data_IF_593389970600
#
_entry.id   IF_593389970600
#
_cell.length_a   1.000
_cell.length_b   1.000
_cell.length_c   1.000
_cell.angle_alpha   90.00
_cell.angle_beta   90.00
_cell.angle_gamma   90.00
#
_symmetry.space_group_name_H-M   'P 1'
#
loop_
_entity.id
_entity.type
_entity.pdbx_description
1 polymer ?
#
# COMPACT_ATOMS: atom_id res chain seq x y z
N UNK A 1 19.44 -14.10 5.63
CA UNK A 1 21.00 -13.57 5.48
C UNK A 1 20.76 -12.29 5.66
N UNK A 2 21.67 -11.39 5.86
CA UNK A 2 21.73 -9.93 6.42
C UNK A 2 21.94 -9.10 5.13
N UNK A 3 21.68 -7.97 5.21
CA UNK A 3 21.70 -6.62 4.28
C UNK A 3 23.03 -6.33 3.36
N UNK A 4 24.19 -6.88 4.50
CA UNK A 4 25.44 -6.70 4.10
C UNK A 4 25.93 -8.03 2.96
N UNK A 5 25.23 -9.68 3.37
CA UNK A 5 25.43 -10.07 2.64
C UNK A 5 24.74 -10.55 1.30
N UNK A 6 23.39 -9.71 1.03
CA UNK A 6 22.82 -9.24 -0.09
C UNK A 6 23.40 -8.61 -1.05
N UNK A 7 24.27 -7.63 -0.28
CA UNK A 7 25.03 -6.36 -0.94
C UNK A 7 26.45 -7.26 -1.35
N UNK A 8 27.06 -8.12 -0.82
CA UNK A 8 28.52 -8.41 -1.45
C UNK A 8 27.90 -9.81 -2.47
N UNK A 9 26.38 -10.46 -2.30
CA UNK A 9 26.46 -11.63 -3.08
C UNK A 9 26.37 -10.08 -4.36
N UNK A 10 25.40 -9.25 -4.40
CA UNK A 10 25.40 -7.99 -5.92
C UNK A 10 26.43 -7.87 -6.33
N UNK A 11 27.62 -7.38 -5.17
CA UNK A 11 29.14 -7.21 -5.68
C UNK A 11 30.06 -8.45 -6.32
N UNK A 12 29.69 -9.43 -6.13
CA UNK A 12 30.48 -10.86 -6.50
C UNK A 12 30.18 -10.84 -7.86
N UNK A 13 28.89 -10.61 -8.40
CA UNK A 13 27.94 -10.63 -9.40
C UNK A 13 28.84 -9.50 -10.83
N UNK A 14 29.50 -8.41 -9.84
CA UNK A 14 30.35 -7.64 -10.75
C UNK A 14 32.01 -7.72 -10.70
N UNK A 15 31.81 -8.68 -9.99
CA UNK A 15 33.83 -9.06 -9.47
C UNK A 15 33.98 -7.87 -8.78
N UNK A 16 33.30 -7.08 -7.81
CA UNK A 16 32.90 -5.97 -6.61
C UNK A 16 34.09 -6.97 -5.53
N UNK A 17 34.83 -5.89 -4.88
CA UNK A 17 34.99 -6.58 -3.35
C UNK A 17 34.26 -6.71 -2.56
N UNK A 18 34.14 -7.92 -1.48
CA UNK A 18 32.90 -7.82 -0.35
C UNK A 18 33.66 -6.97 0.45
N UNK A 19 32.74 -6.40 1.15
CA UNK A 19 32.19 -5.76 2.63
C UNK A 19 32.24 -6.21 3.89
N UNK A 20 32.80 -5.36 5.00
CA UNK A 20 33.20 -6.19 6.48
C UNK A 20 31.29 -6.13 6.57
N UNK A 21 31.06 -4.81 6.16
CA UNK A 21 29.14 -4.04 7.10
C UNK A 21 29.23 -2.94 6.03
N UNK A 22 28.06 -2.82 5.31
CA UNK A 22 27.64 -2.05 4.20
C UNK A 22 26.81 -1.04 4.75
N UNK A 23 26.57 -0.75 6.58
CA UNK A 23 26.26 0.44 7.13
C UNK A 23 27.28 1.21 7.49
N UNK A 24 28.57 0.76 7.86
CA UNK A 24 29.77 1.65 8.27
C UNK A 24 30.74 1.57 7.88
N UNK A 25 30.87 0.34 6.89
CA UNK A 25 32.24 0.80 5.76
C UNK A 25 31.60 2.39 4.68
N UNK A 26 33.00 2.75 4.52
CA UNK A 26 33.14 4.02 3.76
C UNK A 26 33.74 3.62 2.29
N UNK A 27 33.60 2.75 1.88
CA UNK A 27 34.37 1.97 0.55
C UNK A 27 33.34 2.42 -0.69
N UNK A 28 33.74 2.73 -1.75
CA UNK A 28 32.96 3.10 -2.81
C UNK A 28 32.20 1.79 -2.79
N UNK A 29 32.36 1.12 -2.77
CA UNK A 29 31.23 -0.26 -2.69
C UNK A 29 30.18 -0.02 -1.57
N UNK A 30 30.46 0.55 -0.29
CA UNK A 30 29.02 0.59 0.43
C UNK A 30 28.68 1.80 0.52
N UNK A 31 29.29 2.51 -0.13
CA UNK A 31 28.26 4.13 -0.47
C UNK A 31 27.29 3.61 -1.67
N UNK A 32 28.05 3.06 -2.66
CA UNK A 32 26.63 2.44 -4.03
C UNK A 32 25.79 1.60 -3.32
N UNK A 33 26.12 0.91 -2.32
CA UNK A 33 25.57 -0.43 -1.78
C UNK A 33 24.12 0.34 -0.92
N UNK A 34 24.25 1.21 -0.34
CA UNK A 34 23.27 2.26 0.40
C UNK A 34 22.64 2.96 -0.53
N UNK A 35 23.05 3.70 -1.13
CA UNK A 35 22.29 4.41 -2.17
C UNK A 35 20.94 3.73 -2.99
N UNK A 36 21.89 2.36 -3.39
CA UNK A 36 20.33 1.62 -4.19
C UNK A 36 20.34 1.34 -3.40
N UNK A 37 20.32 0.62 -2.37
CA UNK A 37 19.59 -0.56 -1.49
C UNK A 37 18.26 -0.29 -1.57
N UNK A 38 17.79 1.06 -1.19
CA UNK A 38 16.02 0.89 -1.15
C UNK A 38 15.47 1.42 -2.25
N UNK A 39 15.85 1.44 -3.41
CA UNK A 39 15.70 1.36 -4.32
C UNK A 39 15.36 0.17 -5.10
N UNK A 40 16.45 -0.30 -5.52
CA UNK A 40 16.44 -2.23 -5.33
C UNK A 40 15.46 -2.83 -4.72
N UNK A 41 15.21 -2.90 -3.39
CA UNK A 41 14.28 -3.46 -2.42
C UNK A 41 13.03 -3.18 -2.89
N UNK A 42 12.20 -1.93 -3.13
CA UNK A 42 11.01 -1.44 -3.47
C UNK A 42 10.77 -1.56 -4.82
N UNK A 43 11.59 -1.82 -5.86
CA UNK A 43 11.13 -2.36 -7.09
C UNK A 43 11.38 -3.99 -6.80
N UNK A 44 11.96 -4.85 -6.37
CA UNK A 44 12.00 -6.02 -6.29
C UNK A 44 10.85 -6.57 -5.46
N UNK A 45 9.86 -5.68 -4.47
CA UNK A 45 8.87 -6.00 -3.55
C UNK A 45 7.50 -5.55 -4.38
N UNK A 46 7.78 -4.27 -5.16
CA UNK A 46 6.26 -3.98 -6.25
C UNK A 46 6.51 -4.42 -7.16
N UNK A 47 7.51 -5.85 -7.80
CA UNK A 47 7.38 -6.73 -9.53
C UNK A 47 6.21 -7.77 -8.72
N UNK A 48 6.37 -7.94 -7.64
CA UNK A 48 5.00 -9.55 -7.63
C UNK A 48 4.54 -9.41 -6.16
N UNK A 49 3.33 -9.79 -6.55
CA UNK A 49 2.57 -9.87 -4.91
C UNK A 49 2.99 -11.20 -4.16
N UNK A 50 4.12 -10.99 -3.39
CA UNK A 50 5.12 -11.50 -2.76
C UNK A 50 4.47 -12.52 -1.36
N UNK A 51 4.10 -13.81 -1.40
CA UNK A 51 3.41 -14.23 -0.11
C UNK A 51 4.24 -13.59 1.02
N UNK A 52 5.60 -13.71 1.64
CA UNK A 52 6.20 -13.20 2.57
C UNK A 52 6.30 -11.33 2.81
N UNK A 53 5.76 -10.75 1.74
CA UNK A 53 5.71 -9.44 1.72
C UNK A 53 4.17 -8.69 1.90
N UNK A 54 3.21 -10.27 2.33
CA UNK A 54 1.81 -9.58 2.33
C UNK A 54 1.37 -9.35 3.88
N UNK A 55 0.50 -8.38 4.07
CA UNK A 55 0.05 -7.45 4.84
C UNK A 55 -1.58 -7.69 5.10
N UNK A 56 -2.19 -7.69 5.84
CA UNK A 56 -3.95 -7.56 6.03
C UNK A 56 -3.75 -6.41 6.92
N UNK A 57 -5.03 -5.38 7.05
CA UNK A 57 -5.34 -4.74 7.92
C UNK A 57 -6.89 -4.40 7.74
N UNK A 58 -7.76 -4.25 8.98
CA UNK A 58 -8.77 -2.76 8.75
C UNK A 58 -8.55 -1.82 8.50
N UNK A 59 -9.36 -1.00 7.50
CA UNK A 59 -9.22 0.30 7.31
C UNK A 59 -10.22 1.06 7.85
N UNK A 60 -10.41 2.28 8.82
CA UNK A 60 -11.61 2.58 8.68
C UNK A 60 -11.84 3.98 9.05
N UNK A 61 -12.98 5.02 8.68
CA UNK A 61 -12.97 6.14 8.36
C UNK A 61 -12.83 6.79 10.04
N UNK A 62 -12.06 8.20 10.91
CA UNK A 62 -12.74 8.58 11.15
C UNK A 62 -13.21 9.51 11.12
N UNK A 63 -14.61 9.18 12.03
CA UNK A 63 -15.49 10.70 11.57
C UNK A 63 -15.01 12.13 12.60
N UNK A 64 -14.69 13.23 12.67
CA UNK A 64 -14.37 13.98 13.45
C UNK A 64 -15.62 15.10 14.20
N UNK A 65 -15.29 15.03 15.55
CA UNK A 65 -16.45 15.52 16.17
C UNK A 65 -16.73 16.79 15.61
N UNK A 66 -18.03 17.82 15.67
CA UNK A 66 -18.71 19.39 15.39
C UNK A 66 -18.39 19.60 16.59
N UNK A 67 -17.62 20.97 17.24
CA UNK A 67 -17.80 21.60 18.08
C UNK A 67 -18.70 22.11 18.49
N UNK A 68 -19.03 23.23 17.45
CA UNK A 68 -20.13 24.03 17.12
C UNK A 68 -20.84 24.61 16.02
N UNK A 69 -22.12 25.13 15.56
CA UNK A 69 -22.80 25.60 14.53
C UNK A 69 -23.56 26.68 14.67
N UNK A 70 -22.70 27.38 13.34
CA UNK A 70 -23.75 28.71 13.50
C UNK A 70 -24.19 29.00 12.07
N UNK A 71 -25.12 30.67 12.11
CA UNK A 71 -25.25 30.90 11.19
C UNK A 71 -24.14 32.12 10.30
N UNK A 72 -24.22 31.88 9.04
CA UNK A 72 -23.10 33.04 8.47
C UNK A 72 -23.85 33.53 7.04
N UNK A 73 -24.60 33.99 7.19
CA UNK A 73 -25.96 34.64 6.15
C UNK A 73 -26.13 33.87 5.33
N UNK A 74 -26.82 33.19 6.06
CA UNK A 74 -27.95 31.96 5.70
C UNK A 74 -27.05 30.55 5.29
N UNK A 75 -25.56 30.37 5.59
CA UNK A 75 -25.09 29.17 5.46
C UNK A 75 -24.61 28.99 6.96
N UNK A 76 -24.58 27.45 6.71
CA UNK A 76 -24.16 26.94 8.27
C UNK A 76 -22.93 26.60 8.36
N UNK A 77 -22.01 27.23 9.39
CA UNK A 77 -20.73 27.75 9.87
C UNK A 77 -20.51 26.46 10.77
N UNK A 78 -19.78 25.88 10.25
CA UNK A 78 -18.74 24.94 11.48
C UNK A 78 -17.97 24.99 11.90
N UNK A 79 -17.64 24.96 13.41
CA UNK A 79 -16.26 25.38 14.11
C UNK A 79 -15.86 23.82 14.68
N UNK A 80 -14.24 23.67 13.90
CA UNK A 80 -14.01 22.49 15.03
C UNK A 80 -12.34 22.98 15.12
N UNK A 81 -11.78 23.00 15.80
CA UNK A 81 -10.10 23.37 16.10
C UNK A 81 -9.15 22.36 15.29
N UNK A 82 -8.86 23.07 14.40
CA UNK A 82 -8.10 22.72 13.21
C UNK A 82 -8.31 21.40 12.67
N UNK A 83 -9.58 21.71 11.89
CA UNK A 83 -10.28 20.72 11.24
C UNK A 83 -9.46 20.26 9.74
N UNK A 84 -8.58 20.85 9.42
CA UNK A 84 -7.69 20.12 7.92
C UNK A 84 -8.49 20.17 6.56
N UNK A 85 -9.62 21.07 6.33
CA UNK A 85 -10.14 21.15 5.59
C UNK A 85 -9.45 22.32 4.55
N UNK A 86 -9.88 22.19 3.30
CA UNK A 86 -9.14 23.45 2.55
C UNK A 86 -10.37 24.15 1.72
N UNK A 87 -10.55 25.16 0.97
CA UNK A 87 -12.02 25.65 0.42
C UNK A 87 -11.57 24.49 -0.92
N UNK A 88 -12.57 23.91 -0.92
CA UNK A 88 -12.79 22.67 -2.34
C UNK A 88 -12.97 21.69 -1.70
N UNK A 89 -12.34 20.94 -0.52
CA UNK A 89 -12.66 20.04 -0.17
C UNK A 89 -14.68 19.69 0.20
N UNK A 90 -14.28 18.47 -0.14
CA UNK A 90 -15.95 18.17 0.22
C UNK A 90 -15.76 17.10 1.41
N UNK A 91 -17.01 17.54 2.53
CA UNK A 91 -16.84 16.80 3.77
C UNK A 91 -18.61 16.10 3.79
N UNK A 92 -18.60 14.91 4.48
CA UNK A 92 -20.17 14.71 4.56
C UNK A 92 -20.18 15.05 6.10
N UNK A 93 -21.25 15.35 6.80
CA UNK A 93 -21.53 15.60 7.89
C UNK A 93 -22.89 14.76 7.91
N UNK A 94 -22.72 14.52 9.60
CA UNK A 94 -23.92 13.86 10.39
C UNK A 94 -24.22 14.61 11.37
N UNK A 95 -25.48 14.23 11.94
CA UNK A 95 -26.25 14.74 13.35
C UNK A 95 -26.13 16.27 13.20
N UNK A 96 -26.34 16.83 12.12
CA UNK A 96 -26.21 18.26 12.25
C UNK A 96 -27.59 18.72 11.77
N UNK A 97 -29.08 18.77 12.40
CA UNK A 97 -30.09 18.85 12.05
C UNK A 97 -30.45 19.78 10.66
N UNK A 98 -29.87 20.92 10.69
CA UNK A 98 -29.95 21.96 9.18
C UNK A 98 -28.92 21.41 8.22
N UNK A 99 -28.11 20.17 8.34
CA UNK A 99 -26.74 19.79 7.69
C UNK A 99 -26.35 18.70 7.53
N UNK A 100 -26.98 17.54 7.29
CA UNK A 100 -27.03 16.29 6.89
C UNK A 100 -26.82 15.80 5.08
N UNK A 101 -25.67 15.26 5.42
CA UNK A 101 -25.05 15.13 3.93
C UNK A 101 -23.88 15.45 3.33
N UNK A 102 -23.47 15.50 1.75
CA UNK A 102 -21.83 16.20 2.01
C UNK A 102 -22.06 17.14 0.64
N UNK A 103 -21.41 18.43 1.09
CA UNK A 103 -20.92 19.33 0.98
C UNK A 103 -19.52 19.76 0.42
N UNK A 104 -19.03 20.78 0.25
CA UNK A 104 -17.91 21.12 -0.26
C UNK A 104 -18.14 22.84 0.95
N UNK A 105 -16.72 22.42 1.23
CA UNK A 105 -16.37 23.62 2.09
C UNK A 105 -15.71 24.79 1.87
N UNK A 106 -16.04 25.75 2.30
CA UNK A 106 -15.27 27.14 2.46
C UNK A 106 -14.37 27.16 3.48
N UNK A 107 -13.18 27.22 3.41
CA UNK A 107 -12.52 27.36 4.58
C UNK A 107 -12.03 29.17 5.16
N UNK A 108 -12.72 29.07 6.42
CA UNK A 108 -12.47 30.71 6.68
C UNK A 108 -11.17 30.76 7.60
N UNK A 109 -10.69 29.75 8.11
CA UNK A 109 -9.61 29.80 9.26
C UNK A 109 -9.09 28.17 9.06
N UNK A 110 -7.83 27.96 10.29
CA UNK A 110 -7.95 27.28 11.14
C UNK A 110 -9.16 26.34 11.21
N UNK A 111 -10.13 27.15 12.08
CA UNK A 111 -11.01 26.19 13.37
C UNK A 111 -12.43 25.92 12.31
N UNK A 112 -12.51 27.01 11.41
CA UNK A 112 -14.00 27.47 11.04
C UNK A 112 -13.86 27.09 9.38
N UNK A 113 -15.04 26.73 9.06
CA UNK A 113 -15.45 26.09 7.59
C UNK A 113 -17.05 26.62 7.05
N UNK A 114 -17.50 27.17 6.26
CA UNK A 114 -18.34 27.26 5.72
C UNK A 114 -18.96 26.18 5.00
N UNK A 115 -20.39 25.52 4.50
CA UNK A 115 -20.56 24.61 3.84
C UNK A 115 -21.54 25.12 2.87
N UNK A 116 -21.17 25.29 1.68
CA UNK A 116 -21.20 25.69 -0.01
C UNK A 116 -22.83 24.86 0.41
N UNK A 117 -23.83 25.89 -0.81
CA UNK A 117 -24.98 25.70 -0.49
C UNK A 117 -25.37 25.14 0.05
N UNK A 118 -25.50 25.12 1.54
CA UNK A 118 -26.30 24.88 3.01
C UNK A 118 -27.20 26.22 3.43
N UNK A 119 -28.39 25.54 3.60
CA UNK A 119 -29.33 26.46 4.25
C UNK A 119 -29.72 26.15 5.87
N UNK A 120 -28.75 27.53 6.40
CA UNK A 120 -29.03 26.94 7.64
C UNK A 120 -30.29 27.42 8.28
N UNK A 121 -31.09 26.03 9.45
CA UNK A 121 -31.84 26.17 10.44
C UNK A 121 -31.81 26.22 11.77
N UNK A 122 -32.48 27.20 12.41
CA UNK A 122 -32.62 26.54 13.63
C UNK A 122 -32.62 25.30 13.97
N UNK A 123 -32.09 24.69 15.65
CA UNK A 123 -32.04 23.61 16.21
C UNK A 123 -30.94 22.87 16.57
N UNK A 124 -29.80 23.40 16.00
CA UNK A 124 -28.37 22.46 16.40
C UNK A 124 -28.39 23.02 18.53
N UNK A 125 -27.97 22.21 19.05
CA UNK A 125 -27.70 22.34 19.91
C UNK A 125 -26.29 21.81 20.61
N UNK A 126 -26.08 20.34 19.93
CA UNK A 126 -24.72 19.83 20.25
C UNK A 126 -24.28 18.34 19.53
N UNK A 127 -23.68 18.29 19.22
CA UNK A 127 -23.56 17.36 18.73
C UNK A 127 -22.93 17.24 17.51
N UNK A 128 -23.18 15.88 16.55
CA UNK A 128 -22.79 15.94 14.75
C UNK A 128 -21.32 15.74 14.47
N UNK A 129 -20.73 15.42 13.78
CA UNK A 129 -19.34 14.82 12.94
C UNK A 129 -19.45 15.25 11.80
N UNK A 130 -18.20 15.42 10.85
CA UNK A 130 -18.03 15.62 9.58
C UNK A 130 -16.96 14.24 9.39
N UNK A 131 -16.50 14.33 8.03
CA UNK A 131 -15.68 13.53 7.60
C UNK A 131 -15.26 13.83 6.37
N UNK A 132 -13.98 14.27 5.97
CA UNK A 132 -13.26 14.46 4.44
C UNK A 132 -13.53 13.43 3.54
N UNK A 133 -14.42 13.33 2.70
CA UNK A 133 -14.45 12.50 1.18
C UNK A 133 -14.12 13.34 0.29
N UNK A 134 -13.27 12.23 -0.74
CA UNK A 134 -12.87 13.24 -2.20
C UNK A 134 -14.12 13.47 -2.91
N UNK A 135 -13.35 14.69 -4.19
CA UNK A 135 -14.43 15.50 -4.18
C UNK A 135 -15.83 15.08 -4.98
N UNK A 136 -15.16 13.96 -5.67
CA UNK A 136 -16.15 13.21 -6.98
C UNK A 136 -15.52 11.92 -6.58
N UNK A 137 -16.53 10.65 -7.19
CA UNK A 137 -16.07 9.55 -7.58
C UNK A 137 -15.85 8.62 -6.80
N UNK A 138 -15.95 8.62 -5.31
CA UNK A 138 -15.85 7.83 -4.39
C UNK A 138 -16.62 8.56 -3.10
N UNK A 139 -17.04 7.67 -2.32
CA UNK A 139 -17.56 7.81 -1.21
C UNK A 139 -16.79 7.77 0.18
N UNK A 140 -15.68 7.36 0.42
CA UNK A 140 -14.53 7.19 1.11
C UNK A 140 -13.12 7.51 0.85
N UNK A 141 -12.34 7.39 1.34
CA UNK A 141 -10.62 7.57 1.82
C UNK A 141 -9.91 7.48 2.60
N UNK A 142 -8.93 6.29 2.56
CA UNK A 142 -8.78 5.41 3.80
C UNK A 142 -7.16 6.24 3.04
N UNK A 143 -6.50 6.42 5.05
CA UNK A 143 -4.84 6.87 4.66
C UNK A 143 -4.13 5.57 4.41
N UNK A 144 -3.20 5.33 3.36
CA UNK A 144 -2.40 4.13 3.17
C UNK A 144 -1.53 4.16 4.63
N UNK A 145 -1.58 2.28 4.84
CA UNK A 145 -0.54 2.21 5.67
C UNK A 145 1.06 3.23 5.17
N UNK A 146 1.27 3.23 6.64
CA UNK A 146 2.71 3.69 5.89
C UNK A 146 4.00 3.11 5.51
N UNK A 147 3.71 1.33 5.83
CA UNK A 147 4.57 0.65 5.34
C UNK A 147 3.86 0.03 3.78
N UNK A 148 3.30 0.93 3.17
CA UNK A 148 2.43 -0.29 2.15
C UNK A 148 3.01 0.61 0.72
N UNK A 149 3.76 -0.86 0.42
CA UNK A 149 4.32 -0.43 -0.97
C UNK A 149 3.32 -0.42 -2.40
N UNK A 150 2.65 -1.45 -2.28
CA UNK A 150 1.17 -1.37 -3.39
C UNK A 150 0.12 -2.33 -2.37
N UNK A 151 -1.11 -1.34 -2.94
CA UNK A 151 -2.51 -2.48 -2.41
C UNK A 151 -2.62 -3.44 -3.31
N UNK A 152 -3.10 -4.53 -2.95
CA UNK A 152 -3.43 -6.22 -3.58
C UNK A 152 -4.87 -5.87 -3.77
N UNK A 153 -5.39 -5.82 -2.80
CA UNK A 153 -6.92 -6.00 -2.98
C UNK A 153 -7.54 -4.82 -1.85
N UNK A 154 -8.83 -4.73 -1.66
CA UNK A 154 -9.92 -4.08 -0.84
C UNK A 154 -10.66 -5.04 -0.58
N UNK A 155 -11.59 -5.52 0.49
CA UNK A 155 -12.97 -6.36 0.15
C UNK A 155 -13.72 -5.52 1.27
N UNK A 156 -15.23 -6.36 1.36
CA UNK A 156 -15.83 -5.70 2.29
C UNK A 156 -16.18 -6.41 3.59
N UNK A 157 -15.60 -7.56 3.45
CA UNK A 157 -16.08 -8.60 4.47
C UNK A 157 -14.66 -9.49 4.78
N UNK A 158 -14.32 -9.71 6.02
CA UNK A 158 -13.21 -10.39 6.29
C UNK A 158 -13.12 -11.60 6.26
N UNK A 159 -14.08 -12.31 6.58
CA UNK A 159 -14.29 -13.94 6.58
C UNK A 159 -14.60 -14.78 4.80
N UNK A 160 -14.61 -13.26 4.01
CA UNK A 160 -14.81 -13.80 2.18
C UNK A 160 -13.60 -14.83 1.93
N UNK A 161 -13.64 -16.02 1.58
CA UNK A 161 -12.91 -16.64 1.01
C UNK A 161 -12.13 -16.20 -0.31
N UNK A 162 -11.02 -16.15 -0.23
CA UNK A 162 -10.50 -14.90 -1.01
C UNK A 162 -9.66 -15.39 -2.44
N UNK A 163 -10.46 -15.51 -3.28
CA UNK A 163 -9.43 -16.05 -4.47
C UNK A 163 -8.23 -14.69 -4.47
N UNK A 164 -7.67 -14.61 -4.96
CA UNK A 164 -6.89 -13.05 -5.87
C UNK A 164 -7.30 -12.40 -6.80
N UNK A 165 -8.17 -12.23 -7.90
CA UNK A 165 -9.03 -11.64 -8.54
C UNK A 165 -10.80 -11.06 -7.32
N UNK A 166 -11.09 -11.47 -6.13
CA UNK A 166 -12.46 -10.88 -5.58
C UNK A 166 -11.54 -9.69 -5.00
N UNK A 167 -12.29 -8.57 -5.15
CA UNK A 167 -11.55 -7.09 -4.87
C UNK A 167 -12.77 -6.14 -5.32
N UNK A 168 -12.91 -5.63 -4.44
CA UNK A 168 -13.74 -4.29 -4.52
C UNK A 168 -13.20 -3.41 -5.18
N UNK A 169 -13.69 -2.37 -6.29
CA UNK A 169 -13.30 -1.19 -6.78
C UNK A 169 -12.62 -0.30 -5.75
N UNK A 170 -11.52 0.13 -6.00
CA UNK A 170 -10.57 0.81 -5.81
C UNK A 170 -9.38 2.10 -6.61
N UNK A 171 -8.91 2.91 -5.76
CA UNK A 171 -7.83 3.65 -6.62
C UNK A 171 -7.29 4.42 -5.26
N UNK A 172 -5.76 3.93 -5.48
CA UNK A 172 -4.56 4.55 -4.72
C UNK A 172 -4.52 5.97 -5.58
N UNK A 173 -4.49 7.08 -5.13
CA UNK A 173 -4.60 8.28 -4.93
C UNK A 173 -3.81 9.37 -4.21
N UNK A 174 -2.76 10.09 -4.47
CA UNK A 174 -2.00 11.05 -3.57
C UNK A 174 -1.76 10.47 -1.32
N UNK A 175 -1.91 9.16 -1.83
CA UNK A 175 -1.63 8.60 -0.40
C UNK A 175 -2.54 8.37 0.70
N UNK A 176 -3.63 7.96 -0.25
CA UNK A 176 -5.06 7.53 -0.12
C UNK A 176 -5.73 6.17 -0.59
N UNK A 177 -6.41 5.13 -0.46
CA UNK A 177 -7.14 4.42 -0.81
C UNK A 177 -8.61 4.92 -1.16
N UNK A 178 -9.28 5.06 -2.24
CA UNK A 178 -10.26 5.56 -2.75
C UNK A 178 -11.24 4.58 -2.98
N UNK A 179 -12.01 4.30 -2.19
CA UNK A 179 -13.50 3.11 -2.42
C UNK A 179 -14.76 3.78 -2.10
N UNK A 180 -15.86 2.84 -2.10
CA UNK A 180 -17.11 3.35 -1.39
C UNK A 180 -17.33 2.32 -0.11
N UNK A 181 -16.10 1.75 0.25
CA UNK A 181 -16.30 1.26 1.52
C UNK A 181 -16.43 1.83 3.15
N UNK A 182 -17.06 2.13 3.74
CA UNK A 182 -16.40 3.09 5.26
C UNK A 182 -15.61 2.34 5.91
N UNK A 183 -15.69 0.92 6.34
CA UNK A 183 -14.45 0.15 6.40
C UNK A 183 -14.05 -0.82 5.57
N UNK A 184 -12.76 -1.06 5.27
CA UNK A 184 -12.14 -1.82 3.97
C UNK A 184 -11.46 -2.74 4.97
N UNK A 185 -11.06 -3.82 4.52
CA UNK A 185 -10.57 -4.99 4.34
C UNK A 185 -9.21 -4.94 3.52
N UNK A 186 -8.27 -4.60 3.69
CA UNK A 186 -7.04 -4.19 2.97
C UNK A 186 -6.01 -5.16 2.71
N UNK A 187 -5.42 -6.09 1.70
CA UNK A 187 -4.19 -6.65 1.62
C UNK A 187 -2.94 -6.12 0.55
N UNK A 188 -2.16 -5.94 1.40
CA UNK A 188 -1.18 -5.19 0.43
C UNK A 188 0.31 -5.61 0.43
N UNK A 189 1.17 -5.50 -0.44
CA UNK A 189 2.64 -5.38 0.18
C UNK A 189 3.21 -4.57 0.77
N UNK A 190 3.69 -4.65 1.91
CA UNK A 190 4.61 -3.80 2.72
C UNK A 190 5.87 -3.98 2.92
N UNK A 191 6.65 -2.84 2.75
CA UNK A 191 8.09 -2.94 3.07
C UNK A 191 8.68 -3.67 4.20
N UNK A 192 8.88 -4.63 3.83
CA UNK A 192 9.51 -5.70 4.35
C UNK A 192 10.87 -5.46 4.74
N UNK A 193 11.77 -5.33 6.01
CA UNK A 193 13.02 -4.80 5.89
C UNK A 193 13.34 -5.89 6.88
N UNK A 194 12.96 -7.20 7.08
CA UNK A 194 13.46 -8.13 8.16
C UNK A 194 14.18 -9.16 7.01
N UNK A 195 15.56 -8.61 6.48
CA UNK A 195 16.16 -9.76 5.55
C UNK A 195 16.21 -11.53 6.37
N UNK A 196 15.76 -11.58 6.77
CA UNK A 196 15.88 -13.06 7.80
C UNK A 196 14.40 -13.75 6.97
N UNK A 197 13.56 -13.19 7.10
CA UNK A 197 12.24 -13.43 6.62
C UNK A 197 12.29 -13.90 5.06
N UNK A 198 13.15 -13.38 4.01
CA UNK A 198 13.46 -13.51 2.81
C UNK A 198 13.36 -14.89 2.38
N UNK A 199 12.58 -15.21 1.10
CA UNK A 199 13.27 -16.44 0.25
C UNK A 199 14.75 -16.54 -0.13
N UNK A 200 14.87 -17.22 -0.54
CA UNK A 200 15.86 -17.66 -1.36
C UNK A 200 16.13 -17.17 -2.75
N UNK A 201 14.95 -17.51 -3.23
CA UNK A 201 14.76 -16.75 -4.65
C UNK A 201 14.55 -15.43 -4.89
N UNK A 202 14.00 -15.17 -3.59
CA UNK A 202 13.87 -13.27 -3.66
C UNK A 202 15.12 -12.85 -3.34
N UNK A 203 15.74 -13.56 -2.36
CA UNK A 203 17.24 -13.23 -2.09
C UNK A 203 18.24 -13.06 -3.73
N UNK A 204 17.95 -14.08 -4.46
CA UNK A 204 18.81 -14.41 -5.96
C UNK A 204 18.45 -13.07 -6.72
N UNK A 205 16.65 -12.70 -6.97
CA UNK A 205 16.41 -11.61 -7.67
C UNK A 205 16.66 -10.03 -7.17
N UNK A 206 16.35 -10.37 -5.91
CA UNK A 206 17.38 -8.87 -5.43
C UNK A 206 18.76 -8.35 -5.34
N UNK A 207 19.37 -9.88 -5.03
CA UNK A 207 21.25 -9.07 -4.90
C UNK A 207 21.06 -8.81 -6.98
N UNK A 208 20.23 -9.91 -7.87
CA UNK A 208 20.92 -9.15 -9.14
C UNK A 208 20.14 -8.28 -9.49
N UNK A 209 19.56 -7.60 -9.15
CA UNK A 209 18.72 -6.29 -9.38
C UNK A 209 19.78 -5.55 -8.76
N UNK A 210 19.72 -5.28 -7.66
CA UNK A 210 21.21 -4.23 -6.64
C UNK A 210 22.37 -4.31 -7.75
N UNK A 211 22.79 -5.94 -8.42
CA UNK A 211 23.93 -6.10 -9.34
C UNK A 211 23.96 -4.88 -10.19
N UNK A 212 22.88 -4.97 -10.85
CA UNK A 212 22.58 -4.16 -12.00
C UNK A 212 22.82 -2.33 -11.89
N UNK A 213 22.39 -2.12 -10.97
CA UNK A 213 22.51 -0.46 -10.39
C UNK A 213 24.30 -0.39 -10.15
N UNK A 214 24.68 -1.40 -9.18
CA UNK A 214 25.86 -1.65 -8.67
C UNK A 214 26.90 -1.34 -9.69
N UNK A 215 26.84 -1.89 -11.00
CA UNK A 215 27.58 -2.27 -12.02
C UNK A 215 27.47 -0.55 -12.94
N UNK A 216 26.66 0.15 -13.10
CA UNK A 216 26.38 1.39 -13.45
C UNK A 216 26.61 2.52 -12.65
N UNK A 217 26.84 2.26 -11.53
CA UNK A 217 27.62 3.63 -10.48
C UNK A 217 29.15 3.66 -9.90
N UNK A 218 29.06 2.00 -10.27
CA UNK A 218 31.06 1.17 -10.12
C UNK A 218 31.61 1.50 -10.96
N UNK A 219 31.28 1.93 -12.08
CA UNK A 219 32.24 1.81 -13.41
C UNK A 219 32.44 0.49 -13.95
N UNK A 220 31.39 -0.25 -14.19
CA UNK A 220 31.64 -1.39 -14.64
C UNK A 220 31.75 -1.52 -16.22
N UNK A 221 31.99 -1.84 -17.36
CA UNK A 221 32.02 -2.40 -18.73
C UNK A 221 30.59 -1.78 -19.37
N UNK A 222 30.92 -1.04 -20.32
CA UNK A 222 29.78 -0.26 -21.20
C UNK A 222 28.89 -1.46 -20.86
N UNK A 223 27.47 -1.69 -20.64
CA UNK A 223 26.50 -3.00 -21.18
C UNK A 223 26.28 -4.07 -20.48
N UNK A 224 27.39 -4.25 -19.21
CA UNK A 224 26.93 -5.19 -17.92
C UNK A 224 25.95 -4.79 -17.45
N UNK A 225 25.37 -3.38 -17.12
CA UNK A 225 24.51 -3.26 -15.96
C UNK A 225 23.33 -3.80 -16.73
N UNK A 226 23.30 -3.68 -18.28
CA UNK A 226 22.28 -4.01 -19.23
C UNK A 226 21.82 -5.36 -19.38
N UNK A 227 23.06 -6.16 -19.54
CA UNK A 227 23.36 -7.87 -19.56
C UNK A 227 22.96 -8.29 -17.92
N UNK A 228 22.72 -7.72 -16.97
CA UNK A 228 22.38 -8.22 -15.28
C UNK A 228 21.23 -7.62 -15.87
N UNK A 229 20.84 -6.33 -16.00
CA UNK A 229 19.35 -6.55 -15.91
C UNK A 229 18.22 -7.32 -16.96
N UNK A 230 18.93 -7.68 -17.71
CA UNK A 230 18.33 -8.74 -18.59
C UNK A 230 17.99 -10.14 -17.99
N UNK A 231 19.36 -10.60 -17.39
CA UNK A 231 19.13 -11.64 -16.42
C UNK A 231 18.11 -11.60 -15.59
N UNK A 232 18.09 -10.61 -14.39
CA UNK A 232 17.19 -10.43 -13.45
C UNK A 232 15.75 -10.42 -14.22
N UNK A 233 15.46 -9.47 -15.33
CA UNK A 233 13.92 -9.66 -16.06
C UNK A 233 13.39 -10.99 -16.59
N UNK A 234 14.59 -11.91 -17.00
CA UNK A 234 14.41 -12.86 -17.82
C UNK A 234 14.48 -14.24 -16.91
N UNK A 235 15.17 -13.96 -15.72
CA UNK A 235 15.68 -15.57 -15.63
C UNK A 235 14.95 -15.42 -14.09
N UNK A 236 15.69 -14.75 -13.16
CA UNK A 236 15.86 -14.30 -11.76
C UNK A 236 14.39 -14.34 -11.27
N UNK A 237 13.61 -12.94 -11.59
CA UNK A 237 12.47 -12.45 -11.34
C UNK A 237 11.12 -13.95 -11.50
N UNK A 238 11.15 -14.35 -12.62
CA UNK A 238 10.24 -15.21 -13.25
C UNK A 238 10.28 -16.68 -12.05
N UNK A 239 11.66 -16.97 -12.04
CA UNK A 239 11.93 -18.21 -10.93
C UNK A 239 11.57 -17.96 -9.54
N UNK A 240 11.63 -16.44 -9.36
CA UNK A 240 11.23 -16.07 -7.72
C UNK A 240 9.51 -16.25 -7.94
N UNK A 241 8.78 -15.70 -8.97
CA UNK A 241 7.77 -15.45 -9.08
C UNK A 241 6.76 -16.98 -9.15
N UNK A 242 7.43 -18.17 -9.67
CA UNK A 242 7.12 -19.18 -9.69
C UNK A 242 7.29 -20.24 -8.86
N UNK A 243 8.18 -19.73 -7.79
CA UNK A 243 8.16 -20.49 -6.22
C UNK A 243 7.33 -19.84 -5.83
N UNK A 244 7.23 -18.79 -4.99
CA UNK A 244 6.22 -18.24 -4.21
C UNK A 244 4.79 -18.19 -4.91
N UNK A 245 4.48 -18.46 -5.94
CA UNK A 245 3.19 -19.01 -6.65
C UNK A 245 2.62 -20.46 -6.11
N UNK A 246 3.97 -21.03 -5.61
CA UNK A 246 3.71 -22.52 -5.18
C UNK A 246 3.34 -22.57 -3.68
N UNK A 247 4.00 -22.05 -2.83
CA UNK A 247 3.88 -21.62 -1.51
C UNK A 247 2.15 -21.23 -1.05
N UNK A 248 1.62 -20.21 -2.31
CA UNK A 248 0.26 -19.87 -1.77
C UNK A 248 -0.93 -21.18 -2.12
N UNK A 249 -0.23 -22.05 -3.02
CA UNK A 249 -1.82 -23.25 -2.99
C UNK A 249 -1.81 -24.27 -2.28
N UNK A 250 -2.76 -24.20 -1.04
CA UNK A 250 -2.77 -25.46 -0.76
C UNK A 250 -3.20 -26.35 -1.70
N UNK A 251 -3.25 -28.00 -1.45
CA UNK A 251 -3.34 -28.79 -2.29
C UNK A 251 -4.57 -29.05 -2.06
N UNK A 252 -5.67 -27.89 -3.18
CA UNK A 252 -7.41 -28.36 -3.29
C UNK A 252 -7.24 -29.13 -3.90
N UNK A 253 -6.44 -30.33 -5.03
CA UNK A 253 -6.67 -31.42 -5.95
C UNK A 253 -6.66 -32.72 -5.33
N UNK A 254 -6.76 -33.04 -3.99
CA UNK A 254 -6.46 -34.56 -3.46
C UNK A 254 -7.51 -35.07 -3.10
N UNK A 255 -8.75 -34.36 -3.23
CA UNK A 255 -9.97 -34.61 -2.41
C UNK A 255 -11.37 -34.98 -3.39
N UNK A 256 -11.48 -33.94 -4.25
CA UNK A 256 -12.10 -34.49 -5.46
C UNK A 256 -12.28 -35.93 -6.64
N UNK A 257 -11.12 -36.37 -6.95
CA UNK A 257 -11.08 -37.45 -7.55
C UNK A 257 -11.23 -38.23 -7.13
N UNK A 258 -10.98 -38.64 -5.33
CA UNK A 258 -10.84 -39.86 -4.51
C UNK A 258 -12.60 -40.31 -4.71
N UNK A 259 -13.20 -39.00 -3.95
CA UNK A 259 -14.61 -39.05 -3.64
C UNK A 259 -15.43 -39.87 -4.83
N UNK A 260 -15.41 -39.23 -6.46
CA UNK A 260 -16.29 -39.73 -7.19
C UNK A 260 -15.90 -41.53 -7.47
N UNK A 261 -14.63 -41.70 -7.40
CA UNK A 261 -13.88 -43.27 -7.43
C UNK A 261 -14.76 -43.70 -6.39
N UNK A 262 -14.62 -43.15 -5.31
CA UNK A 262 -15.51 -44.27 -4.65
C UNK A 262 -17.16 -44.16 -4.86
N UNK A 263 -17.57 -43.61 -5.00
CA UNK A 263 -18.87 -43.27 -5.48
C UNK A 263 -19.48 -44.30 -6.56
N UNK A 264 -18.38 -43.80 -7.29
CA UNK A 264 -19.03 -45.32 -8.50
C UNK A 264 -18.64 -46.86 -8.34
N UNK A 265 -18.17 -47.13 -7.26
CA UNK A 265 -18.05 -48.88 -6.32
C UNK A 265 -19.24 -49.43 -5.80
N UNK A 266 -20.30 -48.80 -5.42
CA UNK A 266 -21.00 -49.27 -4.68
C UNK A 266 -22.35 -48.87 -5.09
N UNK A 267 -22.77 -48.40 -6.72
CA UNK A 267 -23.97 -48.21 -7.48
C UNK A 267 -23.66 -49.57 -8.47
#
# INVERSE_FOLDING_TARGET
MTKTEIINTALALIGGKSLANADTDTTPQAVSGRKFWELALNEALSAQNWNFATKRTRLKVTRTAITSVTNNGGLVRITKVSHGLVTGDRAAIENVPCAVGSFFATRIDADTFDLQDSVFASGYSSGGTFLKIPAFGWSYQHALPSDCVKVRRVVDDPDRDMEENDTEPFRVESGFILCDLEAAFVAYTWRNTDTATYPHEFIAALSTLLASYLAQDLAGPAGRSAEIRQTYERLMLPNARGRDAREGKGDTNVNTASSELHASRFA
#
